data_IF_503119180503
#
_entry.id   IF_503119180503
#
_cell.length_a   1.000
_cell.length_b   1.000
_cell.length_c   1.000
_cell.angle_alpha   90.00
_cell.angle_beta   90.00
_cell.angle_gamma   90.00
#
_symmetry.space_group_name_H-M   'P 1'
#
loop_
_entity.id
_entity.type
_entity.pdbx_description
1 polymer ?
#
# COMPACT_ATOMS: atom_id res chain seq x y z
N UNK A 1 19.62 -8.92 -1.73
CA UNK A 1 19.81 -7.32 -0.71
C UNK A 1 18.81 -7.93 0.30
N UNK A 2 19.28 -8.19 1.61
CA UNK A 2 18.90 -8.45 2.83
C UNK A 2 18.45 -7.32 3.58
N UNK A 3 19.17 -5.94 3.73
CA UNK A 3 18.66 -5.30 4.29
C UNK A 3 17.80 -3.60 4.02
N UNK A 4 17.43 -3.05 4.52
CA UNK A 4 16.29 -2.39 3.77
C UNK A 4 17.21 -1.13 2.48
N UNK A 5 16.87 -0.72 1.44
CA UNK A 5 17.15 0.45 1.08
C UNK A 5 17.44 1.77 1.52
N UNK A 6 18.44 2.72 0.89
CA UNK A 6 18.77 3.65 1.56
C UNK A 6 17.84 4.70 1.34
N UNK A 7 16.83 4.51 1.98
CA UNK A 7 15.75 5.78 1.98
C UNK A 7 15.73 6.61 3.24
N UNK A 8 14.67 7.90 3.21
CA UNK A 8 14.47 8.10 4.53
C UNK A 8 14.06 7.18 5.52
N UNK A 9 13.56 6.50 5.20
CA UNK A 9 12.49 5.68 6.63
C UNK A 9 13.05 4.85 7.30
N UNK A 10 14.58 4.24 6.21
CA UNK A 10 15.50 2.83 6.45
C UNK A 10 16.54 3.85 7.55
N UNK A 11 16.41 5.70 7.55
CA UNK A 11 17.29 6.77 8.28
C UNK A 11 16.88 6.27 9.36
N UNK A 12 15.59 6.74 9.29
CA UNK A 12 14.62 7.08 10.77
C UNK A 12 13.73 6.66 11.06
N UNK A 13 13.60 5.12 11.41
CA UNK A 13 13.30 4.18 11.86
C UNK A 13 13.25 3.82 13.13
N UNK A 14 12.18 3.82 14.17
CA UNK A 14 12.21 3.20 15.35
C UNK A 14 13.29 2.33 15.32
N UNK A 15 14.16 2.56 16.21
CA UNK A 15 15.23 1.21 17.08
C UNK A 15 13.86 -0.57 17.11
N UNK A 16 14.64 -1.64 16.22
CA UNK A 16 13.99 -2.57 17.27
C UNK A 16 15.00 -3.53 17.11
N UNK A 17 14.76 -4.60 18.06
CA UNK A 17 15.37 -5.88 18.27
C UNK A 17 15.34 -6.87 16.57
N UNK A 18 16.31 -7.02 15.86
CA UNK A 18 16.09 -7.79 14.32
C UNK A 18 15.45 -9.10 15.51
N UNK A 19 14.62 -9.96 14.24
CA UNK A 19 13.80 -10.85 14.63
C UNK A 19 14.50 -12.21 14.06
N UNK A 20 14.21 -13.05 14.98
CA UNK A 20 15.60 -14.28 14.28
C UNK A 20 15.56 -15.31 13.11
N UNK A 21 16.56 -15.61 12.36
CA UNK A 21 16.04 -16.79 11.32
C UNK A 21 15.81 -17.71 11.46
N UNK A 22 14.80 -18.52 11.05
CA UNK A 22 14.21 -19.86 11.28
C UNK A 22 15.29 -20.81 10.65
N UNK A 23 15.76 -21.65 11.58
CA UNK A 23 16.64 -22.74 11.39
C UNK A 23 16.29 -23.99 11.82
N UNK A 24 14.85 -24.08 11.60
CA UNK A 24 14.46 -25.86 12.58
C UNK A 24 13.43 -25.92 11.96
N UNK A 25 12.94 -26.96 12.54
CA UNK A 25 11.82 -27.85 11.89
C UNK A 25 10.23 -27.52 13.10
N UNK A 26 9.46 -26.30 12.96
CA UNK A 26 8.49 -25.75 13.77
C UNK A 26 7.42 -26.47 13.22
N UNK A 27 6.07 -25.90 14.05
CA UNK A 27 4.76 -26.75 13.78
C UNK A 27 4.11 -25.55 14.30
N UNK A 28 3.23 -24.71 13.09
CA UNK A 28 2.18 -23.70 14.11
C UNK A 28 0.54 -24.16 12.85
N UNK A 29 -0.19 -23.22 13.29
CA UNK A 29 -1.75 -23.47 12.91
C UNK A 29 -1.71 -22.43 11.69
N UNK A 30 -1.26 -21.06 11.77
CA UNK A 30 -0.78 -20.55 10.41
C UNK A 30 0.77 -19.98 9.89
N UNK A 31 1.05 -20.35 9.15
CA UNK A 31 2.16 -19.92 8.31
C UNK A 31 1.93 -18.82 7.48
N UNK A 32 2.64 -17.54 7.01
CA UNK A 32 2.25 -16.23 6.39
C UNK A 32 3.89 -16.01 6.15
N UNK A 33 3.61 -16.23 4.95
CA UNK A 33 4.89 -15.77 3.96
C UNK A 33 4.84 -14.25 3.43
N UNK A 34 5.57 -13.39 3.90
CA UNK A 34 5.96 -12.23 3.68
C UNK A 34 5.17 -11.49 5.06
N UNK A 35 6.67 -10.38 5.18
CA UNK A 35 6.56 -9.52 6.89
C UNK A 35 6.20 -8.46 5.94
N UNK A 36 5.39 -8.18 4.99
CA UNK A 36 4.63 -6.63 4.63
C UNK A 36 3.32 -6.83 5.15
N UNK A 37 2.46 -5.03 4.91
CA UNK A 37 1.37 -5.08 5.81
C UNK A 37 0.58 -6.29 5.34
N UNK A 38 0.07 -6.59 4.85
CA UNK A 38 -0.95 -7.83 4.13
C UNK A 38 -0.20 -8.94 5.63
N UNK A 39 1.03 -9.50 5.41
CA UNK A 39 1.43 -10.55 6.62
C UNK A 39 1.11 -10.13 7.57
N UNK A 40 2.12 -9.10 8.26
CA UNK A 40 1.70 -8.53 9.68
C UNK A 40 0.23 -8.23 10.13
N UNK A 41 -1.02 -7.92 8.95
CA UNK A 41 -1.70 -7.30 9.47
C UNK A 41 -2.78 -9.02 9.41
N UNK A 42 -2.45 -10.01 8.59
CA UNK A 42 -3.04 -10.76 8.75
C UNK A 42 -2.64 -12.09 9.95
N UNK A 43 -1.29 -12.02 10.50
CA UNK A 43 -0.46 -12.25 11.64
C UNK A 43 -0.59 -12.08 12.82
N UNK A 44 -1.56 -11.09 12.46
CA UNK A 44 -1.89 -10.01 14.13
C UNK A 44 -3.22 -10.01 14.51
N UNK A 45 -4.09 -10.23 13.23
CA UNK A 45 -5.25 -10.78 13.51
C UNK A 45 -6.06 -11.85 13.81
N UNK A 46 -4.99 -12.76 13.21
CA UNK A 46 -4.47 -14.48 13.83
C UNK A 46 -4.45 -14.47 15.24
N UNK A 47 -3.23 -13.85 15.68
CA UNK A 47 -2.93 -13.84 16.88
C UNK A 47 -3.61 -13.77 17.84
N UNK A 48 -4.57 -12.58 17.29
CA UNK A 48 -5.53 -11.77 18.82
C UNK A 48 -6.23 -12.71 18.73
N UNK A 49 -6.88 -13.44 18.04
CA UNK A 49 -7.70 -14.42 17.64
C UNK A 49 -7.34 -15.83 18.13
N UNK A 50 -6.11 -16.31 18.82
CA UNK A 50 -5.89 -16.98 19.55
C UNK A 50 -5.51 -18.53 18.64
N UNK A 51 -4.71 -18.09 17.66
CA UNK A 51 -4.22 -19.07 16.79
C UNK A 51 -2.39 -18.94 16.95
N UNK A 52 -2.02 -20.20 16.85
CA UNK A 52 -0.28 -20.13 16.45
C UNK A 52 0.32 -19.86 15.31
N UNK A 53 0.79 -18.73 15.40
CA UNK A 53 0.98 -17.79 13.66
C UNK A 53 2.71 -17.97 13.55
N UNK A 54 3.04 -17.97 12.69
CA UNK A 54 4.48 -18.18 12.23
C UNK A 54 4.76 -16.99 10.72
N UNK A 55 4.94 -15.78 10.95
CA UNK A 55 5.58 -15.05 9.91
C UNK A 55 7.33 -15.46 9.50
N UNK A 56 7.20 -15.32 8.22
CA UNK A 56 8.44 -15.47 7.45
C UNK A 56 8.60 -14.48 6.39
N UNK A 57 9.74 -13.79 6.50
CA UNK A 57 10.36 -12.58 6.22
C UNK A 57 11.48 -12.91 5.53
N UNK A 58 11.45 -13.10 3.82
CA UNK A 58 12.69 -13.22 3.16
C UNK A 58 14.10 -11.92 3.20
N UNK A 59 13.86 -10.76 4.40
CA UNK A 59 14.66 -9.82 3.88
C UNK A 59 14.66 -9.11 5.49
N UNK A 60 14.18 -8.04 6.08
CA UNK A 60 13.66 -7.41 7.14
C UNK A 60 12.32 -7.17 7.40
N UNK A 61 11.26 -6.84 8.36
CA UNK A 61 10.05 -6.39 7.94
C UNK A 61 10.01 -5.48 7.50
N UNK A 62 8.71 -5.17 6.69
CA UNK A 62 8.45 -3.84 5.66
C UNK A 62 9.78 -3.75 4.35
N UNK A 63 10.12 -4.86 4.85
CA UNK A 63 11.24 -4.60 3.24
C UNK A 63 10.99 -3.79 2.10
N UNK A 64 9.88 -4.43 1.94
CA UNK A 64 9.03 -4.82 0.47
C UNK A 64 8.41 -3.04 0.24
N UNK A 65 7.39 -2.66 -0.35
CA UNK A 65 6.67 -1.69 -0.83
C UNK A 65 5.80 -1.42 1.01
N UNK A 66 5.50 -2.01 1.39
CA UNK A 66 5.48 -1.64 2.98
C UNK A 66 6.14 -0.50 3.82
N UNK A 67 7.44 -0.29 3.47
CA UNK A 67 8.48 0.40 4.00
C UNK A 67 9.03 0.90 3.03
N UNK A 68 8.34 1.68 1.85
CA UNK A 68 8.65 2.00 0.99
C UNK A 68 7.68 3.23 0.45
N UNK A 69 6.30 3.39 0.47
CA UNK A 69 5.19 3.70 0.10
C UNK A 69 5.52 5.42 0.74
N UNK A 70 4.47 6.37 0.03
CA UNK A 70 4.47 7.34 0.73
C UNK A 70 3.77 7.64 1.82
N UNK A 71 3.28 6.59 2.56
CA UNK A 71 2.87 6.45 3.73
C UNK A 71 1.53 6.84 4.29
N UNK A 72 0.77 7.16 3.03
CA UNK A 72 -0.96 7.88 2.88
C UNK A 72 -1.71 6.80 3.34
N UNK A 73 -2.86 6.55 4.13
CA UNK A 73 -3.56 6.40 4.58
C UNK A 73 -4.90 6.83 3.53
N UNK A 74 -5.15 6.20 2.32
CA UNK A 74 -6.02 6.32 0.99
C UNK A 74 -7.06 5.04 1.82
N UNK A 75 -8.56 5.23 1.71
CA UNK A 75 -9.42 4.63 2.13
C UNK A 75 -10.57 4.81 0.92
N UNK A 76 -9.54 3.79 -0.26
CA UNK A 76 -10.32 3.56 -1.79
C UNK A 76 -9.64 2.52 -2.03
N UNK A 77 -10.59 1.67 -2.55
CA UNK A 77 -9.33 0.69 -4.11
C UNK A 77 -8.63 1.65 -5.08
N UNK A 78 -7.67 1.17 -5.99
CA UNK A 78 -7.72 1.22 -6.87
C UNK A 78 -8.38 1.91 -8.05
N UNK A 79 -9.55 1.82 -7.80
CA UNK A 79 -11.35 1.79 -8.58
C UNK A 79 -12.41 2.59 -8.13
N UNK A 80 -12.63 3.07 -8.22
CA UNK A 80 -13.83 3.97 -7.94
C UNK A 80 -15.25 3.18 -7.44
N UNK A 81 -15.89 3.35 -6.75
CA UNK A 81 -16.77 2.28 -6.45
C UNK A 81 -18.22 2.63 -7.43
N UNK A 82 -18.49 3.29 -8.13
CA UNK A 82 -19.07 3.50 -9.28
C UNK A 82 -18.61 2.92 -10.50
N UNK A 83 -17.28 2.66 -10.84
CA UNK A 83 -16.43 1.96 -11.54
C UNK A 83 -17.09 0.59 -11.29
N UNK A 84 -16.74 -0.33 -10.11
CA UNK A 84 -17.19 -0.95 -9.39
C UNK A 84 -18.40 -1.60 -9.33
N UNK A 85 -19.75 -1.17 -9.37
CA UNK A 85 -20.47 -1.02 -9.81
C UNK A 85 -20.84 -1.65 -11.16
N UNK A 86 -20.09 -0.42 -12.29
CA UNK A 86 -20.73 -0.67 -13.64
C UNK A 86 -19.75 -2.10 -14.07
N UNK A 87 -18.96 -2.87 -13.33
CA UNK A 87 -17.94 -4.12 -14.07
C UNK A 87 -18.63 -5.28 -12.85
N UNK A 88 -19.02 -5.01 -11.90
CA UNK A 88 -19.25 -6.46 -11.52
C UNK A 88 -20.75 -5.93 -10.44
N UNK A 89 -21.65 -5.53 -10.76
CA UNK A 89 -22.59 -4.99 -10.38
C UNK A 89 -22.70 -4.39 -8.68
N UNK A 90 -24.01 -4.26 -8.63
CA UNK A 90 -24.56 -3.84 -7.42
C UNK A 90 -24.28 -4.40 -5.99
N UNK A 91 -24.73 -5.52 -6.15
CA UNK A 91 -24.61 -6.67 -4.97
C UNK A 91 -23.06 -6.39 -4.50
N UNK A 92 -22.13 -6.99 -5.92
CA UNK A 92 -20.61 -6.67 -5.14
C UNK A 92 -20.36 -5.10 -5.13
N UNK A 93 -20.64 -4.30 -5.47
CA UNK A 93 -20.18 -3.15 -5.01
C UNK A 93 -20.61 -2.49 -3.89
N UNK A 94 -22.05 -2.86 -3.43
CA UNK A 94 -22.64 -2.87 -2.16
C UNK A 94 -21.62 -3.27 -1.13
N UNK A 95 -21.07 -4.70 -1.41
CA UNK A 95 -20.27 -5.40 -0.31
C UNK A 95 -18.68 -5.06 -0.26
N UNK A 96 -18.19 -4.65 -1.64
CA UNK A 96 -16.89 -3.73 -1.32
C UNK A 96 -17.10 -2.74 -0.56
N UNK A 97 -17.65 -1.89 -1.05
CA UNK A 97 -18.31 -0.29 -0.57
C UNK A 97 -18.06 -0.29 1.42
N UNK A 98 -18.88 -0.94 1.40
CA UNK A 98 -19.24 -1.08 2.79
C UNK A 98 -17.99 -1.62 3.60
N UNK A 99 -16.78 -2.20 2.91
CA UNK A 99 -16.21 -2.58 3.52
C UNK A 99 -14.42 -1.50 3.56
N UNK A 100 -14.73 -0.34 2.61
CA UNK A 100 -13.70 0.33 1.98
C UNK A 100 -13.16 1.52 2.97
N UNK A 101 -13.56 1.87 4.00
CA UNK A 101 -12.93 2.40 5.22
C UNK A 101 -12.36 1.82 6.18
N UNK A 102 -12.97 0.75 6.72
CA UNK A 102 -12.41 -0.60 7.44
C UNK A 102 -10.75 -0.55 7.88
N UNK A 103 -9.98 -0.44 6.54
CA UNK A 103 -8.69 -0.20 6.86
C UNK A 103 -7.71 0.76 7.17
N UNK A 104 -8.62 1.92 7.27
CA UNK A 104 -8.45 3.02 8.05
C UNK A 104 -8.16 2.93 9.56
N UNK A 105 -9.33 2.20 9.83
CA UNK A 105 -10.04 2.49 11.27
C UNK A 105 -8.57 1.20 11.92
N UNK A 106 -8.84 -0.08 11.52
CA UNK A 106 -7.50 -1.09 12.25
C UNK A 106 -6.71 -0.37 11.99
N UNK A 107 -5.94 0.71 11.40
CA UNK A 107 -4.26 0.73 11.33
C UNK A 107 -4.49 2.21 12.82
N UNK A 108 -5.46 3.02 12.72
CA UNK A 108 -5.99 4.05 13.64
C UNK A 108 -6.12 3.14 15.04
N UNK A 109 -6.60 2.26 14.98
CA UNK A 109 -6.83 1.13 16.45
C UNK A 109 -5.49 0.56 16.57
N UNK A 110 -4.78 0.05 16.26
CA UNK A 110 -3.93 -0.37 16.38
C UNK A 110 -2.55 0.04 16.65
N UNK A 111 -2.11 1.39 15.82
CA UNK A 111 -1.54 2.80 16.45
C UNK A 111 -1.79 2.79 18.26
N UNK A 112 -3.35 2.79 18.66
CA UNK A 112 -3.59 3.85 19.75
C UNK A 112 -3.34 1.94 20.72
N UNK A 113 -3.99 1.06 20.16
CA UNK A 113 -3.70 -0.01 20.86
C UNK A 113 -2.38 -0.30 21.70
N UNK A 114 -1.68 -0.78 20.60
CA UNK A 114 -0.34 -1.40 20.46
C UNK A 114 0.52 0.25 20.85
N UNK A 115 0.15 1.25 20.87
CA UNK A 115 1.07 2.48 21.25
C UNK A 115 2.02 2.99 20.13
N UNK A 116 1.44 2.50 18.65
CA UNK A 116 3.03 2.52 17.85
C UNK A 116 3.07 3.95 17.46
N UNK A 117 4.62 4.31 17.66
CA UNK A 117 5.40 5.49 17.18
C UNK A 117 5.36 5.31 15.41
N UNK A 118 4.59 6.02 14.50
CA UNK A 118 4.56 6.20 13.35
C UNK A 118 4.22 7.62 12.89
N UNK A 119 4.31 8.39 13.44
CA UNK A 119 4.56 9.70 12.81
C UNK A 119 2.67 10.04 12.71
N UNK A 120 1.99 9.29 12.67
CA UNK A 120 0.38 9.78 12.47
C UNK A 120 -0.22 10.94 12.27
N UNK A 121 -0.73 11.39 10.95
CA UNK A 121 -1.42 12.78 10.87
C UNK A 121 -2.45 12.45 10.35
N UNK A 122 -3.74 12.83 10.61
CA UNK A 122 -4.74 13.00 10.44
C UNK A 122 -5.02 13.70 8.92
N UNK A 123 -5.78 13.39 8.44
CA UNK A 123 -6.40 14.04 6.82
C UNK A 123 -5.84 14.29 5.60
N UNK A 124 -6.56 13.75 4.75
CA UNK A 124 -5.63 13.62 3.46
C UNK A 124 -6.76 14.05 2.02
N UNK A 125 -5.90 15.31 1.12
CA UNK A 125 -6.20 15.65 0.23
C UNK A 125 -6.06 15.09 -1.12
N UNK A 126 -7.08 15.14 -1.37
CA UNK A 126 -7.83 14.59 -2.99
C UNK A 126 -7.49 15.82 -3.95
N UNK A 127 -6.53 16.23 -4.47
CA UNK A 127 -6.35 17.69 -5.53
C UNK A 127 -6.96 17.92 -6.69
N UNK A 128 -7.90 18.24 -7.44
CA UNK A 128 -7.83 18.52 -8.71
C UNK A 128 -7.59 19.29 -9.50
N UNK A 129 -6.62 19.50 -10.60
CA UNK A 129 -6.34 20.36 -11.66
C UNK A 129 -6.18 21.20 -12.61
N UNK A 130 -7.76 21.24 -12.41
CA UNK A 130 -9.12 21.18 -13.47
C UNK A 130 -10.53 20.73 -12.85
N UNK A 131 -11.74 21.66 -13.76
CA UNK A 131 -12.64 21.36 -12.97
C UNK A 131 -13.42 20.26 -13.69
N UNK A 132 -13.24 19.25 -14.57
CA UNK A 132 -13.69 18.27 -14.53
C UNK A 132 -13.19 17.11 -13.61
N UNK A 133 -11.57 17.55 -12.92
CA UNK A 133 -11.49 16.34 -11.70
C UNK A 133 -12.03 16.75 -11.04
N UNK A 134 -12.52 18.18 -10.51
CA UNK A 134 -13.27 18.73 -9.56
C UNK A 134 -14.53 18.02 -9.53
N UNK A 135 -15.36 18.16 -10.44
CA UNK A 135 -16.27 17.01 -10.74
C UNK A 135 -16.53 15.81 -10.16
N UNK A 136 -15.41 14.90 -10.54
CA UNK A 136 -15.17 13.91 -9.88
C UNK A 136 -15.26 13.81 -8.97
N UNK A 137 -14.57 14.73 -8.18
CA UNK A 137 -14.28 14.31 -6.64
C UNK A 137 -15.48 15.23 -6.17
N UNK A 138 -16.48 15.68 -6.58
CA UNK A 138 -17.78 15.80 -6.20
C UNK A 138 -18.23 14.75 -6.24
N UNK A 139 -18.18 13.96 -7.00
CA UNK A 139 -19.41 12.06 -7.59
C UNK A 139 -18.79 11.68 -6.39
N UNK A 140 -17.10 11.47 -6.44
CA UNK A 140 -16.67 10.72 -5.04
C UNK A 140 -17.36 10.90 -3.89
N UNK A 141 -17.18 12.14 -3.40
CA UNK A 141 -18.10 12.94 -2.53
C UNK A 141 -19.13 11.91 -1.50
N UNK A 142 -20.22 12.26 -2.83
CA UNK A 142 -21.62 11.86 -2.72
C UNK A 142 -21.60 10.27 -2.68
N UNK A 143 -20.46 9.04 -3.10
CA UNK A 143 -20.09 7.62 -3.44
C UNK A 143 -20.12 7.64 -2.12
N UNK A 144 -18.62 8.25 -1.15
CA UNK A 144 -17.82 7.53 -0.62
C UNK A 144 -18.99 7.78 1.08
N UNK A 145 -20.06 8.95 1.20
CA UNK A 145 -20.92 9.52 2.12
C UNK A 145 -21.84 8.29 2.02
N UNK A 146 -22.71 8.24 1.00
CA UNK A 146 -23.51 6.48 0.61
C UNK A 146 -22.98 5.52 1.21
N UNK A 147 -21.83 5.31 1.61
CA UNK A 147 -20.84 3.91 2.22
C UNK A 147 -20.62 4.51 3.45
N UNK A 148 -20.56 5.02 3.86
CA UNK A 148 -20.63 5.68 5.51
C UNK A 148 -19.53 6.98 6.05
N UNK A 149 -18.75 7.19 5.14
CA UNK A 149 -17.60 8.62 5.39
C UNK A 149 -18.58 9.58 5.01
N UNK A 150 -19.04 10.11 6.56
CA UNK A 150 -19.40 11.51 6.71
C UNK A 150 -18.42 12.47 6.83
N UNK A 151 -16.68 11.94 7.07
CA UNK A 151 -15.89 13.16 7.20
C UNK A 151 -14.89 13.90 6.17
N UNK A 152 -15.77 14.40 5.12
CA UNK A 152 -15.49 14.54 3.74
C UNK A 152 -16.44 16.00 3.68
N UNK A 153 -14.86 16.67 3.22
CA UNK A 153 -14.94 18.42 2.52
C UNK A 153 -15.03 18.60 1.22
N UNK A 154 -15.26 19.36 0.89
CA UNK A 154 -15.01 20.05 -0.77
C UNK A 154 -14.20 21.34 -0.36
N UNK A 155 -13.12 21.26 -1.10
CA UNK A 155 -12.53 22.92 -0.85
C UNK A 155 -12.39 23.62 -2.59
N UNK A 156 -13.59 24.64 -2.64
CA UNK A 156 -12.65 25.80 -3.85
C UNK A 156 -11.25 25.79 -4.05
N UNK A 157 -11.16 26.25 -5.14
CA UNK A 157 -10.09 27.14 -5.37
C UNK A 157 -8.95 27.83 -4.12
N UNK A 158 -10.18 28.96 -3.65
CA UNK A 158 -9.01 29.86 -2.75
C UNK A 158 -9.31 28.86 -1.31
N UNK A 159 -10.13 27.98 -0.87
CA UNK A 159 -9.77 26.86 0.17
C UNK A 159 -8.77 26.50 0.50
N UNK A 160 -8.24 25.81 -0.80
CA UNK A 160 -7.01 24.69 -1.15
C UNK A 160 -5.99 25.76 -1.16
N UNK A 161 -5.58 26.62 -1.77
CA UNK A 161 -4.52 27.66 -1.91
C UNK A 161 -4.26 27.67 -0.08
N UNK A 162 -5.19 27.75 0.88
CA UNK A 162 -4.68 28.04 2.23
C UNK A 162 -4.17 27.10 3.03
N UNK A 163 -4.34 25.57 2.55
CA UNK A 163 -4.09 24.27 3.58
C UNK A 163 -3.13 23.74 1.91
N UNK A 164 -2.55 23.94 0.91
CA UNK A 164 -1.32 23.67 -0.16
C UNK A 164 -0.71 25.30 -0.66
N UNK A 165 0.18 25.05 -0.37
CA UNK A 165 1.02 26.73 -0.92
C UNK A 165 1.35 26.64 -2.48
N UNK A 166 0.17 26.30 -3.53
CA UNK A 166 0.31 26.01 -4.85
C UNK A 166 -0.61 26.59 -5.40
N UNK A 167 -0.83 27.66 -6.67
CA UNK A 167 -1.53 27.86 -7.73
C UNK A 167 -2.30 26.59 -8.60
N UNK A 168 -1.58 25.51 -8.25
CA UNK A 168 -2.19 24.38 -9.15
C UNK A 168 -3.61 24.06 -9.02
N UNK A 169 -3.91 24.01 -8.26
CA UNK A 169 -5.59 23.27 -7.75
C UNK A 169 -6.49 24.14 -7.86
N UNK A 170 -7.63 23.65 -8.72
CA UNK A 170 -8.40 24.08 -8.97
C UNK A 170 -9.86 24.01 -7.08
N UNK A 171 -9.16 22.91 -7.03
CA UNK A 171 -10.17 22.80 -5.76
C UNK A 171 -9.91 21.13 -5.28
N UNK A 172 -10.31 20.40 -4.07
CA UNK A 172 -9.87 19.72 -3.58
C UNK A 172 -11.12 18.48 -2.69
N UNK A 173 -11.06 17.34 -2.49
CA UNK A 173 -11.88 16.59 -1.62
C UNK A 173 -10.67 16.09 -0.41
N UNK A 174 -11.27 16.64 0.92
CA UNK A 174 -10.40 16.70 1.88
C UNK A 174 -11.04 15.33 2.19
N UNK A 175 -10.38 14.29 3.11
CA UNK A 175 -11.04 13.35 3.71
C UNK A 175 -10.15 13.42 5.29
N UNK A 176 -11.15 13.70 6.22
CA UNK A 176 -10.68 13.60 7.56
C UNK A 176 -10.45 12.11 8.43
N UNK A 177 -10.56 11.33 7.58
CA UNK A 177 -10.68 9.43 8.47
C UNK A 177 -9.55 8.99 7.64
N UNK A 178 -8.88 10.31 6.33
CA UNK A 178 -7.76 9.39 5.95
C UNK A 178 -6.33 10.03 6.88
N UNK A 179 -5.10 10.24 5.70
CA UNK A 179 -4.02 10.55 6.98
C UNK A 179 -2.40 9.86 6.60
N UNK A 180 -1.72 10.15 6.94
CA UNK A 180 -0.45 9.98 7.05
C UNK A 180 0.68 9.15 7.94
N UNK A 181 1.35 7.96 7.45
CA UNK A 181 2.21 7.86 8.86
C UNK A 181 3.94 7.57 8.40
N UNK A 182 4.58 7.17 8.94
CA UNK A 182 5.89 6.60 8.78
C UNK A 182 5.69 4.71 8.82
N UNK A 183 5.65 4.76 7.62
CA UNK A 183 5.02 3.32 7.12
C UNK A 183 5.77 2.11 7.62
N UNK A 184 7.14 2.36 7.88
CA UNK A 184 8.09 1.47 8.29
C UNK A 184 8.20 1.46 9.23
N UNK A 185 7.70 2.03 10.52
CA UNK A 185 7.39 2.17 11.88
C UNK A 185 6.42 1.38 11.95
N UNK A 186 5.39 1.95 11.57
CA UNK A 186 4.00 1.15 11.28
C UNK A 186 4.33 -0.87 11.04
N UNK A 187 4.63 -0.73 10.22
CA UNK A 187 5.24 -2.48 10.06
C UNK A 187 5.92 -2.68 11.40
N UNK A 188 6.89 -2.12 11.69
CA UNK A 188 7.84 -2.41 12.98
C UNK A 188 7.04 -2.77 13.92
N UNK A 189 6.18 -1.92 14.41
CA UNK A 189 5.20 -2.05 15.31
C UNK A 189 4.52 -3.21 15.55
N UNK A 190 3.70 -3.37 14.20
CA UNK A 190 2.64 -4.57 14.47
C UNK A 190 3.87 -5.46 13.93
N UNK A 191 4.93 -5.75 13.74
CA UNK A 191 5.96 -6.94 13.94
C UNK A 191 5.77 -7.14 15.94
N UNK A 192 6.48 -6.11 16.30
CA UNK A 192 6.11 -6.24 18.07
C UNK A 192 4.78 -7.03 18.34
N UNK A 193 4.08 -5.87 18.01
CA UNK A 193 2.86 -6.56 18.51
C UNK A 193 2.01 -8.30 18.07
N UNK A 194 2.79 -8.77 17.34
CA UNK A 194 1.76 -9.62 16.59
C UNK A 194 3.16 -10.58 17.91
N UNK A 195 4.31 -10.48 18.23
CA UNK A 195 5.03 -11.21 19.26
C UNK A 195 4.26 -10.80 21.05
N UNK A 196 4.13 -9.63 20.89
CA UNK A 196 3.18 -9.47 22.38
C UNK A 196 1.81 -10.88 22.63
N UNK A 197 1.50 -10.90 21.56
CA UNK A 197 0.44 -12.05 20.97
C UNK A 197 0.37 -12.94 21.00
N UNK A 198 1.77 -13.89 21.15
CA UNK A 198 2.36 -15.14 20.96
C UNK A 198 2.87 -15.68 19.81
N UNK A 199 2.09 -14.87 19.13
CA UNK A 199 3.07 -15.01 17.54
C UNK A 199 4.41 -14.99 17.24
N UNK A 200 5.23 -15.77 16.59
CA UNK A 200 6.38 -16.13 15.90
C UNK A 200 7.17 -15.22 14.44
N UNK A 201 7.65 -14.52 14.78
CA UNK A 201 8.63 -13.54 13.23
C UNK A 201 9.88 -13.62 13.11
N UNK A 202 10.04 -14.63 11.74
CA UNK A 202 11.66 -14.62 11.25
C UNK A 202 11.60 -14.01 10.54
N UNK A 203 13.06 -13.71 10.23
CA UNK A 203 13.27 -12.47 9.43
C UNK A 203 14.72 -13.26 8.81
N UNK A 204 14.90 -12.93 7.43
CA UNK A 204 16.03 -13.29 6.72
C UNK A 204 15.67 -15.17 6.47
N UNK A 205 14.79 -15.42 6.38
CA UNK A 205 13.83 -16.80 6.28
C UNK A 205 13.52 -16.74 4.58
N UNK A 206 14.21 -16.55 3.86
CA UNK A 206 13.25 -16.49 2.67
C UNK A 206 12.60 -18.07 2.07
N UNK A 207 11.10 -18.07 2.09
CA UNK A 207 10.33 -19.09 1.12
C UNK A 207 11.27 -19.69 -0.06
N UNK A 208 11.67 -20.91 0.05
CA UNK A 208 11.97 -21.35 -1.39
C UNK A 208 10.90 -22.46 -1.93
N UNK A 209 9.74 -22.59 -1.11
CA UNK A 209 8.81 -24.29 -1.41
C UNK A 209 8.08 -23.78 -0.49
N UNK A 210 6.75 -24.04 -1.46
CA UNK A 210 5.40 -24.18 -0.30
C UNK A 210 5.04 -25.66 -1.32
N UNK A 211 5.10 -26.59 -0.38
CA UNK A 211 4.26 -28.00 -0.40
C UNK A 211 2.56 -27.66 -0.26
N UNK A 212 1.99 -28.13 -1.61
CA UNK A 212 0.37 -28.29 -1.19
C UNK A 212 0.21 -29.49 -0.63
N UNK A 213 0.24 -29.58 0.73
CA UNK A 213 -0.42 -31.24 1.35
C UNK A 213 -1.22 -30.31 2.53
N UNK A 214 -1.68 -31.36 3.61
CA UNK A 214 -2.56 -31.27 4.87
C UNK A 214 -2.40 -32.23 5.83
N UNK A 215 -1.64 -31.53 6.77
CA UNK A 215 -0.66 -30.28 7.09
C UNK A 215 0.22 -29.39 5.70
N UNK A 216 0.03 -27.99 5.11
CA UNK A 216 1.38 -28.19 4.43
C UNK A 216 2.87 -27.67 4.90
N UNK A 217 3.25 -28.12 3.88
CA UNK A 217 5.20 -28.05 4.49
C UNK A 217 5.41 -26.31 3.76
N UNK A 218 6.10 -25.52 4.49
CA UNK A 218 6.80 -24.16 3.98
C UNK A 218 8.16 -24.21 4.19
N UNK A 219 9.49 -24.63 3.25
CA UNK A 219 10.47 -24.62 3.45
C UNK A 219 10.98 -23.40 2.98
N UNK A 220 12.28 -22.70 4.04
CA UNK A 220 13.38 -21.92 4.10
C UNK A 220 14.65 -22.73 3.88
N UNK A 221 15.75 -22.30 2.86
CA UNK A 221 17.35 -22.43 3.23
C UNK A 221 18.19 -23.03 4.25
N UNK A 222 16.62 -22.40 5.78
CA UNK A 222 18.07 -23.36 6.46
C UNK A 222 16.76 -24.44 7.62
N UNK A 223 15.16 -24.17 7.54
CA UNK A 223 14.55 -24.50 8.60
C UNK A 223 13.05 -25.00 7.11
N UNK A 224 12.16 -25.31 8.36
CA UNK A 224 10.80 -25.25 7.78
C UNK A 224 9.41 -25.31 8.72
N UNK A 225 8.58 -24.92 7.92
CA UNK A 225 7.41 -24.45 9.13
C UNK A 225 6.04 -25.78 8.28
N UNK A 226 5.76 -26.26 9.04
CA UNK A 226 4.42 -27.60 9.03
C UNK A 226 3.07 -26.50 9.75
N UNK A 227 2.18 -26.49 8.89
CA UNK A 227 1.29 -25.55 8.96
C UNK A 227 -0.58 -26.01 8.49
N UNK A 228 -0.79 -25.91 9.26
CA UNK A 228 -2.44 -26.17 9.11
C UNK A 228 -2.93 -25.02 7.93
N UNK A 229 -2.40 -24.02 7.87
CA UNK A 229 -2.74 -23.17 6.74
C UNK A 229 -1.63 -22.17 6.16
N UNK A 230 -1.74 -21.71 5.64
CA UNK A 230 -0.74 -21.06 4.59
C UNK A 230 -1.34 -19.68 4.36
N UNK A 231 -0.74 -18.43 4.12
CA UNK A 231 -1.19 -17.10 3.77
C UNK A 231 0.18 -16.81 2.79
N UNK A 232 0.10 -16.25 1.56
CA UNK A 232 0.69 -16.33 0.81
C UNK A 232 0.64 -14.82 0.58
N UNK A 233 1.57 -13.70 1.42
CA UNK A 233 1.60 -12.37 1.27
C UNK A 233 2.75 -11.85 0.70
N UNK A 234 3.47 -12.17 0.22
CA UNK A 234 5.05 -11.89 -0.46
C UNK A 234 4.68 -10.48 -1.87
N UNK A 235 3.64 -10.34 -2.38
CA UNK A 235 3.74 -9.42 -3.30
C UNK A 235 3.91 -9.59 -4.48
N UNK A 236 4.61 -8.29 -4.57
CA UNK A 236 6.06 -8.09 -5.69
C UNK A 236 7.21 -8.42 -5.36
N UNK A 237 7.54 -9.05 -4.13
CA UNK A 237 8.63 -9.52 -3.80
C UNK A 237 8.01 -11.07 -3.63
N UNK A 238 7.79 -11.97 -4.05
CA UNK A 238 7.25 -13.00 -3.69
C UNK A 238 7.92 -13.71 -5.13
N UNK A 239 8.92 -14.22 -4.81
CA UNK A 239 9.90 -14.79 -6.25
C UNK A 239 8.85 -15.51 -7.28
N UNK A 240 9.15 -15.45 -7.99
CA UNK A 240 8.38 -16.22 -9.63
C UNK A 240 8.32 -17.91 -9.05
N UNK A 241 9.14 -18.29 -8.58
CA UNK A 241 9.16 -20.21 -8.64
C UNK A 241 8.71 -20.23 -7.39
N UNK A 242 7.83 -19.14 -6.74
CA UNK A 242 7.60 -20.26 -5.13
C UNK A 242 5.73 -20.63 -5.54
N UNK A 243 4.92 -19.51 -6.43
CA UNK A 243 3.94 -19.54 -6.21
C UNK A 243 3.60 -18.78 -8.23
N UNK A 244 3.73 -19.72 -9.36
CA UNK A 244 3.98 -19.08 -10.44
C UNK A 244 2.55 -18.51 -11.06
N UNK A 245 1.87 -19.27 -10.49
CA UNK A 245 0.39 -18.97 -11.17
C UNK A 245 0.16 -17.11 -10.32
N UNK A 246 0.47 -17.16 -9.43
CA UNK A 246 0.23 -15.61 -9.19
C UNK A 246 0.76 -14.55 -10.22
N UNK A 247 2.42 -14.58 -10.50
CA UNK A 247 2.65 -14.06 -11.21
C UNK A 247 2.23 -13.95 -12.81
N UNK A 248 1.41 -14.65 -13.08
CA UNK A 248 0.92 -14.60 -14.19
C UNK A 248 -0.23 -13.56 -14.36
N UNK A 249 -0.98 -13.14 -13.36
CA UNK A 249 -2.28 -11.98 -12.98
C UNK A 249 -1.66 -11.20 -12.86
N UNK A 250 -0.83 -10.60 -11.98
CA UNK A 250 0.10 -9.57 -11.76
C UNK A 250 1.11 -8.76 -12.40
N UNK A 251 1.84 -7.70 -12.32
CA UNK A 251 2.87 -6.95 -13.06
C UNK A 251 3.65 -5.93 -11.83
N UNK A 252 4.61 -6.36 -11.44
CA UNK A 252 5.29 -5.03 -10.82
C UNK A 252 5.76 -4.09 -11.68
N UNK A 253 5.31 -3.02 -11.01
CA UNK A 253 5.37 -1.56 -10.89
C UNK A 253 6.02 -0.51 -9.81
N UNK A 254 7.15 -0.01 -10.35
CA UNK A 254 8.13 0.97 -9.27
C UNK A 254 7.40 2.30 -9.81
N UNK A 255 7.51 2.55 -8.30
CA UNK A 255 7.31 4.44 -8.37
C UNK A 255 8.54 5.10 -7.43
N UNK A 256 8.96 6.00 -7.77
CA UNK A 256 9.98 6.91 -7.21
C UNK A 256 9.77 8.14 -6.07
N UNK A 257 10.23 7.85 -5.19
CA UNK A 257 10.33 8.63 -3.76
C UNK A 257 11.07 9.72 -3.78
N UNK A 258 11.67 10.85 -3.54
CA UNK A 258 12.41 11.57 -2.69
C UNK A 258 11.66 12.30 -1.45
N UNK A 259 13.12 12.78 -0.71
CA UNK A 259 12.68 13.72 0.73
C UNK A 259 13.75 15.12 0.28
N UNK A 260 13.10 16.39 0.67
CA UNK A 260 14.14 16.95 0.70
C UNK A 260 15.10 16.96 2.00
N UNK A 261 16.24 18.20 1.86
CA UNK A 261 16.89 18.38 3.28
C UNK A 261 15.54 18.81 4.40
N UNK A 262 15.95 18.85 5.49
CA UNK A 262 15.45 19.14 6.45
C UNK A 262 14.85 20.73 6.15
N UNK A 263 13.57 20.96 6.09
CA UNK A 263 13.04 22.49 5.81
C UNK A 263 12.81 23.30 7.14
N UNK A 264 13.75 24.70 7.07
CA UNK A 264 13.08 25.31 8.36
C UNK A 264 11.32 24.91 8.79
N UNK A 265 11.13 25.22 9.99
CA UNK A 265 9.62 25.20 10.19
C UNK A 265 8.71 26.18 10.33
N UNK A 266 9.26 27.07 9.86
CA UNK A 266 8.39 28.14 9.28
C UNK A 266 8.22 27.95 7.76
N UNK A 267 9.10 27.53 7.01
CA UNK A 267 9.14 27.08 5.86
C UNK A 267 7.92 26.28 5.60
N UNK A 268 8.36 24.94 5.94
CA UNK A 268 7.29 23.66 6.13
C UNK A 268 5.93 24.06 6.42
N UNK A 269 5.97 24.66 7.34
CA UNK A 269 4.58 24.97 8.04
C UNK A 269 3.61 26.25 6.35
N UNK A 270 4.59 26.65 6.02
CA UNK A 270 4.06 27.23 5.00
C UNK A 270 3.64 26.80 3.59
N UNK A 271 4.16 25.73 3.55
CA UNK A 271 3.50 24.84 2.40
C UNK A 271 2.83 23.56 2.35
N UNK A 272 2.76 23.20 3.93
CA UNK A 272 1.06 22.13 4.29
C UNK A 272 0.73 22.43 5.82
N UNK A 273 0.35 23.90 5.96
CA UNK A 273 -0.26 24.41 7.70
C UNK A 273 -0.80 23.34 8.34
N UNK A 274 -1.46 22.27 7.83
CA UNK A 274 -1.98 21.18 8.68
C UNK A 274 -1.50 20.14 8.82
N UNK A 275 -0.53 19.82 7.87
CA UNK A 275 0.52 18.72 7.44
C UNK A 275 -0.18 17.57 7.31
N UNK A 276 -1.39 18.21 6.25
CA UNK A 276 -2.20 16.96 5.46
C UNK A 276 -1.50 16.33 4.19
N UNK A 277 -1.69 14.96 4.27
CA UNK A 277 -0.99 14.01 2.93
C UNK A 277 -1.69 14.92 1.81
N UNK A 278 -1.26 14.79 0.24
CA UNK A 278 -1.71 15.25 -0.69
C UNK A 278 -1.23 14.18 -1.94
N UNK A 279 -2.19 13.92 -2.68
CA UNK A 279 -2.27 13.38 -4.19
C UNK A 279 -2.93 13.77 -5.00
N UNK A 280 -2.84 13.79 -6.56
CA UNK A 280 -3.11 14.63 -7.63
C UNK A 280 -4.19 13.54 -7.88
N UNK A 281 -5.80 13.99 -9.01
CA UNK A 281 -6.16 13.43 -9.70
C UNK A 281 -5.55 12.83 -10.66
N UNK A 282 -4.20 12.93 -11.06
CA UNK A 282 -3.88 12.66 -12.56
C UNK A 282 -3.99 11.47 -12.86
N UNK A 283 -4.06 10.56 -13.96
CA UNK A 283 -3.72 8.87 -14.11
C UNK A 283 -2.23 8.18 -13.84
N UNK A 284 -1.47 9.02 -13.86
CA UNK A 284 -0.07 9.27 -13.55
C UNK A 284 0.36 10.62 -12.23
N UNK A 285 -0.71 9.98 -11.14
CA UNK A 285 -0.28 10.59 -9.70
C UNK A 285 0.82 11.11 -9.16
N UNK A 286 0.48 12.51 -8.82
CA UNK A 286 2.06 13.00 -8.06
C UNK A 286 1.40 12.79 -6.31
N UNK A 287 2.07 12.30 -5.21
CA UNK A 287 1.34 13.16 -4.22
C UNK A 287 2.80 13.30 -3.15
N UNK A 288 2.58 13.81 -1.82
CA UNK A 288 3.50 14.35 -1.11
C UNK A 288 3.13 14.85 0.20
N UNK A 289 3.65 14.62 1.14
CA UNK A 289 3.62 15.15 2.26
C UNK A 289 4.59 15.69 3.23
N UNK A 290 4.44 16.23 4.28
CA UNK A 290 5.86 16.62 5.74
C UNK A 290 5.98 15.29 6.20
N UNK A 291 7.44 15.23 6.58
CA UNK A 291 7.85 14.07 7.29
C UNK A 291 8.27 14.47 9.09
N UNK A 292 7.88 13.98 9.72
CA UNK A 292 8.05 14.76 11.05
C UNK A 292 9.06 15.51 11.58
N UNK A 293 10.15 15.48 10.93
CA UNK A 293 11.32 16.21 10.97
C UNK A 293 11.62 17.19 9.91
N UNK A 294 10.14 18.01 9.44
CA UNK A 294 9.99 19.08 8.36
C UNK A 294 10.65 18.91 7.14
N UNK A 295 10.86 17.82 6.68
CA UNK A 295 11.35 17.09 5.03
C UNK A 295 9.95 17.07 3.90
N UNK A 296 10.08 17.43 3.12
CA UNK A 296 8.93 17.46 2.06
C UNK A 296 9.55 16.29 1.20
N UNK A 297 8.71 15.00 1.46
CA UNK A 297 8.40 14.00 0.98
C UNK A 297 7.86 14.24 -0.63
N UNK A 298 8.00 13.63 -1.74
CA UNK A 298 7.56 13.98 -2.33
C UNK A 298 7.66 12.89 -3.86
N UNK A 299 6.45 12.23 -4.08
CA UNK A 299 6.86 11.09 -5.18
C UNK A 299 5.92 11.26 -6.40
N UNK A 300 5.75 10.18 -6.80
CA UNK A 300 5.29 9.87 -9.03
C UNK A 300 6.23 9.55 -9.49
N UNK A 301 5.46 9.45 -10.69
CA UNK A 301 6.03 8.59 -12.23
C UNK A 301 5.61 6.81 -11.75
N UNK A 302 5.76 6.31 -12.65
CA UNK A 302 5.79 5.00 -12.86
C UNK A 302 6.37 3.95 -13.63
N UNK A 303 7.61 3.29 -13.17
CA UNK A 303 8.20 2.67 -14.45
C UNK A 303 7.46 1.20 -13.91
N UNK A 304 6.91 0.29 -15.01
CA UNK A 304 6.67 -1.21 -15.27
C UNK A 304 7.79 -2.00 -15.56
N UNK A 305 7.34 -3.12 -14.68
CA UNK A 305 8.24 -3.95 -15.01
C UNK A 305 9.26 -4.34 -13.69
N UNK A 306 8.89 -3.79 -12.72
CA UNK A 306 10.34 -3.85 -11.32
C UNK A 306 11.61 -3.35 -12.09
N UNK A 307 12.07 -2.10 -12.73
CA UNK A 307 13.17 -1.40 -13.22
C UNK A 307 13.44 -0.58 -12.00
N UNK A 308 14.28 0.19 -11.36
CA UNK A 308 14.44 1.19 -11.10
C UNK A 308 15.24 1.99 -12.10
N UNK A 309 14.55 3.56 -11.97
CA UNK A 309 14.76 4.51 -13.12
C UNK A 309 16.56 4.73 -13.22
N UNK A 310 17.41 5.01 -14.22
CA UNK A 310 18.89 5.52 -13.91
C UNK A 310 18.84 6.96 -12.90
N UNK A 311 17.72 7.56 -12.63
CA UNK A 311 17.79 9.00 -12.24
C UNK A 311 16.26 9.34 -11.24
N UNK A 312 16.37 8.95 -10.10
CA UNK A 312 15.05 9.36 -9.77
C UNK A 312 14.92 10.70 -9.12
N UNK A 313 15.68 11.34 -9.07
CA UNK A 313 16.11 13.11 -9.27
C UNK A 313 15.24 13.72 -10.12
N UNK A 314 15.78 13.16 -11.18
CA UNK A 314 15.47 14.12 -12.74
C UNK A 314 13.85 13.18 -13.18
N UNK A 315 13.65 12.27 -12.59
CA UNK A 315 11.96 12.26 -12.67
C UNK A 315 11.24 12.88 -11.84
N UNK A 316 11.64 13.06 -10.50
CA UNK A 316 10.94 13.64 -9.48
C UNK A 316 10.82 15.49 -9.27
N UNK A 317 11.98 15.54 -9.17
CA UNK A 317 12.43 17.14 -8.56
C UNK A 317 11.93 18.12 -10.03
N UNK A 318 11.42 17.85 -10.98
CA UNK A 318 10.84 18.83 -12.22
C UNK A 318 9.29 19.22 -11.40
N UNK A 319 8.56 17.54 -11.10
CA UNK A 319 7.02 18.19 -10.50
C UNK A 319 7.24 18.41 -9.13
N UNK A 320 7.78 18.22 -8.66
CA UNK A 320 7.86 19.13 -7.00
C UNK A 320 8.37 20.27 -7.26
N UNK A 321 9.01 20.96 -7.74
CA UNK A 321 9.24 22.39 -8.37
C UNK A 321 8.07 23.08 -9.44
N UNK A 322 7.40 22.49 -9.79
CA UNK A 322 6.37 22.67 -10.86
C UNK A 322 5.34 23.05 -9.34
N UNK A 323 5.07 22.22 -8.35
CA UNK A 323 4.33 21.88 -7.49
C UNK A 323 4.34 23.59 -6.00
N UNK A 324 5.83 23.73 -5.66
CA UNK A 324 6.34 24.28 -4.69
C UNK A 324 7.62 24.90 -5.43
N UNK A 325 7.46 26.24 -6.36
CA UNK A 325 8.39 27.10 -7.15
C UNK A 325 9.35 27.54 -5.79
N UNK A 326 8.64 27.62 -4.94
CA UNK A 326 9.59 28.83 -3.64
C UNK A 326 11.30 27.32 -2.97
N UNK A 327 10.52 26.33 -3.10
CA UNK A 327 11.55 25.06 -2.64
C UNK A 327 12.91 24.99 -4.24
N UNK A 328 13.58 26.14 -5.05
CA UNK A 328 13.90 26.09 -6.30
C UNK A 328 15.61 26.00 -5.37
N UNK A 329 16.04 25.11 -5.77
CA UNK A 329 17.58 24.88 -5.38
C UNK A 329 17.51 24.06 -3.66
N UNK A 330 16.41 23.25 -3.58
CA UNK A 330 16.32 22.90 -2.21
C UNK A 330 16.89 21.76 -2.61
N UNK A 331 17.77 20.82 -1.84
CA UNK A 331 18.69 19.98 -1.72
C UNK A 331 18.06 18.43 -1.57
N UNK A 332 18.16 17.22 -2.21
CA UNK A 332 17.83 15.89 -2.39
C UNK A 332 18.43 15.09 -1.22
N UNK A 333 18.37 14.93 -0.15
CA UNK A 333 18.41 13.79 0.50
C UNK A 333 18.32 12.59 0.53
N UNK A 334 17.67 12.27 0.41
CA UNK A 334 17.34 10.82 0.17
C UNK A 334 16.29 10.68 -1.10
N UNK A 335 16.68 9.60 -2.13
CA UNK A 335 15.85 8.96 -2.74
C UNK A 335 15.74 7.46 -2.81
N UNK A 336 14.28 7.01 -3.14
CA UNK A 336 14.37 5.19 -3.05
C UNK A 336 13.62 4.49 -4.27
N UNK A 337 13.18 3.80 -4.68
CA UNK A 337 11.87 3.01 -5.21
C UNK A 337 11.59 2.34 -4.50
N UNK A 338 10.29 2.03 -4.93
CA UNK A 338 9.60 0.57 -4.23
C UNK A 338 8.75 0.06 -5.38
N UNK A 339 8.31 -1.41 -5.64
CA UNK A 339 7.84 -2.04 -6.37
C UNK A 339 6.35 -2.80 -5.82
N UNK A 340 5.47 -1.78 -6.30
CA UNK A 340 4.06 -2.29 -6.26
C UNK A 340 3.39 -4.09 -6.85
N UNK A 341 2.21 -4.65 -6.72
CA UNK A 341 1.72 -5.17 -8.18
C UNK A 341 0.43 -4.79 -8.58
N UNK A 342 0.37 -4.56 -9.64
CA UNK A 342 -0.59 -4.27 -11.01
C UNK A 342 -1.47 -4.87 -10.74
N UNK A 343 -2.71 -5.45 -10.62
CA UNK A 343 -3.73 -6.20 -11.64
C UNK A 343 -4.23 -5.25 -12.78
N UNK A 344 -4.85 -6.08 -13.86
CA UNK A 344 -5.16 -5.81 -14.59
C UNK A 344 -6.55 -4.97 -14.62
N UNK A 345 -7.29 -5.36 -13.19
CA UNK A 345 -8.76 -5.09 -13.27
C UNK A 345 -8.69 -3.58 -11.87
N UNK A 346 -6.96 -3.35 -11.85
CA UNK A 346 -6.78 -2.83 -10.80
C UNK A 346 -7.41 -3.15 -9.44
N UNK A 347 -8.36 -4.00 -8.98
CA UNK A 347 -8.77 -4.57 -7.76
C UNK A 347 -7.94 -5.67 -7.28
N UNK A 348 -7.82 -5.84 -5.85
CA UNK A 348 -7.06 -6.40 -4.70
C UNK A 348 -7.00 -8.09 -5.70
N UNK A 349 -6.20 -8.99 -5.28
CA UNK A 349 -5.89 -10.10 -5.97
C UNK A 349 -6.14 -11.18 -5.05
N UNK A 350 -7.18 -11.47 -4.26
CA UNK A 350 -7.60 -13.04 -3.28
C UNK A 350 -7.76 -13.79 -3.97
N UNK A 351 -7.52 -15.10 -3.21
CA UNK A 351 -7.67 -16.58 -3.63
C UNK A 351 -7.25 -17.51 -2.84
N UNK A 352 -8.12 -18.78 -2.78
CA UNK A 352 -7.50 -20.36 -2.56
C UNK A 352 -6.73 -20.39 -3.82
N UNK A 353 -5.55 -21.10 -2.89
CA UNK A 353 -4.29 -22.05 -4.15
C UNK A 353 -4.30 -23.07 -3.90
N UNK A 354 -4.96 -23.71 -2.63
CA UNK A 354 -5.69 -24.64 -2.38
C UNK A 354 -6.41 -25.25 -0.98
N UNK A 355 -6.76 -26.07 -0.77
CA UNK A 355 -7.86 -26.36 0.20
C UNK A 355 -6.99 -25.32 1.60
N UNK A 356 -6.29 -25.47 2.07
CA UNK A 356 -5.51 -24.94 3.28
C UNK A 356 -4.64 -24.15 2.38
N UNK A 357 -4.29 -23.22 1.65
CA UNK A 357 -3.14 -22.18 1.16
C UNK A 357 -4.39 -21.24 0.59
N UNK A 358 -4.17 -20.16 1.42
CA UNK A 358 -4.30 -19.03 0.60
C UNK A 358 -3.54 -17.28 -0.26
N UNK A 359 -4.21 -16.76 -1.12
CA UNK A 359 -3.30 -15.48 -1.32
C UNK A 359 -3.89 -14.57 -1.52
N UNK A 360 -2.97 -12.90 -1.57
CA UNK A 360 -3.73 -11.83 -1.21
C UNK A 360 -3.05 -10.69 -1.80
N UNK A 361 -2.68 -10.39 -2.85
CA UNK A 361 -1.63 -9.50 -3.55
C UNK A 361 -2.26 -8.57 -4.07
N UNK A 362 -1.46 -7.62 -5.11
CA UNK A 362 -2.56 -6.67 -6.21
C UNK A 362 -3.32 -5.62 -6.11
N UNK A 363 -2.85 -5.04 -5.18
CA UNK A 363 -3.56 -3.95 -4.43
C UNK A 363 -3.82 -2.50 -5.24
N UNK A 364 -2.50 -2.72 -6.34
CA UNK A 364 -2.39 -1.91 -7.62
C UNK A 364 -1.93 0.05 -7.01
N UNK A 365 -1.45 -0.16 -6.28
CA UNK A 365 -1.15 1.31 -5.86
C UNK A 365 -1.99 1.93 -4.40
N UNK A 366 -3.29 1.19 -4.11
CA UNK A 366 -3.66 1.68 -2.69
C UNK A 366 -3.89 0.13 -1.76
N UNK A 367 -2.67 0.27 -1.49
CA UNK A 367 -2.27 -0.83 -0.61
C UNK A 367 -2.56 -0.96 0.80
N UNK A 368 -1.83 -0.03 1.54
CA UNK A 368 -1.88 0.76 2.82
C UNK A 368 -2.70 0.16 3.81
N UNK A 369 -4.25 0.85 3.82
CA UNK A 369 -5.48 0.52 4.20
C UNK A 369 -6.27 -1.01 3.54
N UNK A 370 -6.12 -1.49 2.30
CA UNK A 370 -7.02 -2.48 1.26
C UNK A 370 -5.98 -3.82 2.60
N UNK A 371 -4.31 -3.46 2.63
CA UNK A 371 -3.56 -4.83 3.49
C UNK A 371 -4.06 -4.95 4.61
N UNK A 372 -4.86 -3.58 5.44
CA UNK A 372 -4.93 -4.21 6.69
C UNK A 372 -6.99 -4.92 7.28
N UNK A 373 -7.49 -4.41 5.93
CA UNK A 373 -8.88 -5.39 5.63
C UNK A 373 -8.51 -6.35 5.07
N UNK A 374 -7.31 -6.31 3.70
CA UNK A 374 -7.42 -8.09 3.78
C UNK A 374 -6.98 -8.91 4.79
N UNK A 375 -6.08 -8.24 5.82
CA UNK A 375 -5.74 -9.21 7.39
C UNK A 375 -7.16 -9.50 8.06
N UNK A 376 -8.15 -8.88 8.04
CA UNK A 376 -9.10 -9.07 9.02
C UNK A 376 -9.68 -10.04 7.92
N UNK A 377 -10.09 -9.75 6.89
CA UNK A 377 -11.04 -10.78 6.12
C UNK A 377 -10.59 -11.96 5.71
N UNK A 378 -9.14 -12.36 6.08
CA UNK A 378 -8.31 -13.83 6.13
C UNK A 378 -8.67 -14.32 7.67
N UNK A 379 -8.33 -13.62 8.72
CA UNK A 379 -8.98 -13.80 10.08
C UNK A 379 -10.28 -14.19 9.98
N UNK A 380 -11.62 -13.64 9.81
CA UNK A 380 -13.06 -14.29 9.37
C UNK A 380 -12.49 -15.55 9.06
N UNK A 381 -12.50 -15.31 7.49
CA UNK A 381 -12.50 -16.80 6.90
C UNK A 381 -12.07 -18.29 7.73
N UNK A 382 -10.51 -17.59 7.96
CA UNK A 382 -9.89 -18.98 9.11
C UNK A 382 -10.76 -19.16 10.44
N UNK A 383 -12.03 -18.13 10.70
CA UNK A 383 -12.53 -18.89 11.58
C UNK A 383 -14.32 -19.13 11.46
N UNK A 384 -14.55 -19.02 9.78
CA UNK A 384 -15.65 -19.97 9.58
C UNK A 384 -16.48 -18.98 8.73
N UNK A 385 -16.42 -17.81 9.04
CA UNK A 385 -16.98 -16.81 7.90
C UNK A 385 -16.07 -16.52 6.92
N UNK A 386 -16.40 -16.77 5.88
CA UNK A 386 -16.02 -16.43 4.58
C UNK A 386 -16.27 -15.52 3.54
N UNK A 387 -17.79 -14.95 3.81
CA UNK A 387 -18.81 -14.16 2.84
C UNK A 387 -18.00 -12.77 2.40
N UNK A 388 -16.87 -12.09 3.13
CA UNK A 388 -16.36 -10.85 3.05
C UNK A 388 -14.73 -11.73 2.54
N UNK A 389 -13.98 -12.47 2.49
CA UNK A 389 -13.08 -12.93 1.63
C UNK A 389 -13.51 -12.85 0.77
N UNK A 390 -14.29 -14.15 0.58
CA UNK A 390 -15.04 -14.80 -1.15
C UNK A 390 -15.75 -13.42 -1.94
N UNK A 391 -16.13 -12.07 -1.74
CA UNK A 391 -16.47 -11.14 -2.68
C UNK A 391 -15.86 -10.39 -3.27
N UNK A 392 -13.95 -10.52 -2.40
CA UNK A 392 -12.88 -10.41 -3.21
C UNK A 392 -12.23 -11.54 -4.46
N UNK A 393 -12.05 -13.02 -3.36
CA UNK A 393 -12.14 -14.25 -4.27
C UNK A 393 -12.60 -14.32 -5.87
N UNK A 394 -13.97 -14.37 -5.54
CA UNK A 394 -14.34 -14.51 -6.72
C UNK A 394 -14.44 -13.20 -7.81
N UNK A 395 -14.07 -12.06 -7.53
CA UNK A 395 -13.58 -11.01 -8.71
C UNK A 395 -12.02 -11.86 -9.87
N UNK A 396 -12.99 -11.76 -10.98
CA UNK A 396 -12.21 -12.27 -12.40
C UNK A 396 -10.90 -11.38 -12.35
N UNK A 397 -9.76 -12.20 -12.68
CA UNK A 397 -8.30 -11.75 -12.41
C UNK A 397 -7.51 -12.21 -13.55
N UNK A 398 -7.79 -11.38 -14.76
CA UNK A 398 -7.32 -12.04 -16.15
C UNK A 398 -5.33 -11.67 -16.17
N UNK A 399 -5.02 -12.44 -16.93
CA UNK A 399 -3.82 -12.36 -17.31
C UNK A 399 -3.48 -11.00 -18.06
N UNK A 400 -1.80 -10.57 -18.35
CA UNK A 400 -2.08 -9.47 -19.00
C UNK A 400 -1.68 -9.86 -20.28
N UNK A 401 -2.47 -8.89 -21.43
CA UNK A 401 -2.24 -9.02 -22.72
C UNK A 401 -0.91 -9.24 -23.19
N UNK A 402 -0.96 -9.96 -23.62
CA UNK A 402 1.35 -10.62 -24.49
C UNK A 402 1.81 -11.08 -23.50
N UNK A 403 0.95 -11.76 -22.65
CA UNK A 403 1.64 -12.54 -20.93
C UNK A 403 2.92 -11.75 -20.40
N UNK A 404 3.70 -12.46 -20.04
CA UNK A 404 4.99 -12.07 -19.32
C UNK A 404 5.67 -11.41 -20.44
N UNK A 405 6.19 -11.32 -21.34
CA UNK A 405 6.66 -10.37 -22.70
C UNK A 405 6.48 -9.47 -23.06
N UNK A 406 5.01 -8.95 -23.45
CA UNK A 406 4.47 -8.15 -23.66
C UNK A 406 3.74 -7.01 -23.05
N UNK A 407 3.37 -7.53 -21.87
CA UNK A 407 2.52 -6.83 -20.90
C UNK A 407 3.13 -5.47 -20.39
N UNK A 408 4.55 -5.37 -20.26
CA UNK A 408 5.32 -3.93 -19.78
C UNK A 408 5.22 -2.81 -21.17
N UNK A 409 5.31 -3.50 -22.37
CA UNK A 409 5.20 -2.23 -23.33
C UNK A 409 3.76 -2.29 -23.86
N UNK A 410 2.46 -3.01 -23.47
CA UNK A 410 1.39 -2.52 -24.02
C UNK A 410 0.59 -1.78 -22.32
N UNK A 411 1.36 -2.03 -21.18
CA UNK A 411 1.05 -0.96 -20.53
C UNK A 411 1.31 0.31 -19.94
N UNK A 412 2.39 0.66 -21.10
CA UNK A 412 3.22 1.57 -20.87
C UNK A 412 2.63 2.28 -21.94
N UNK A 413 2.58 1.82 -22.95
CA UNK A 413 1.62 3.06 -24.17
C UNK A 413 -0.08 2.86 -23.89
N UNK A 414 -0.71 2.45 -22.99
CA UNK A 414 -1.87 2.76 -22.20
C UNK A 414 -1.52 4.02 -21.62
N UNK A 415 -0.36 3.81 -20.49
CA UNK A 415 -0.22 5.04 -19.61
C UNK A 415 -0.11 6.08 -20.41
N UNK A 416 1.07 6.23 -21.45
CA UNK A 416 1.04 7.05 -22.15
C UNK A 416 -0.59 7.54 -22.83
N UNK A 417 -1.27 6.75 -22.91
CA UNK A 417 -2.82 7.52 -23.73
C UNK A 417 -3.03 8.27 -22.22
N UNK A 418 -3.22 7.46 -21.25
CA UNK A 418 -3.94 8.48 -20.25
C UNK A 418 -3.28 9.65 -19.77
N UNK A 419 -1.71 9.40 -19.96
CA UNK A 419 -1.34 10.83 -19.18
C UNK A 419 -1.14 11.73 -20.46
N UNK A 420 -1.43 11.68 -21.51
CA UNK A 420 -2.01 12.35 -22.85
C UNK A 420 -3.27 13.53 -22.17
N UNK A 421 -4.52 12.28 -22.36
CA UNK A 421 -5.71 12.88 -21.89
C UNK A 421 -6.09 14.03 -20.64
N UNK A 422 -4.91 13.30 -19.65
CA UNK A 422 -4.57 14.28 -18.45
C UNK A 422 -4.38 15.56 -18.78
N UNK A 423 -3.09 15.58 -19.64
CA UNK A 423 -2.67 17.07 -20.19
C UNK A 423 -3.37 17.83 -21.22
N UNK A 424 -4.87 16.84 -21.92
CA UNK A 424 -5.38 17.74 -22.55
C UNK A 424 -6.55 18.44 -22.04
N UNK A 425 -6.75 17.87 -20.57
CA UNK A 425 -8.10 17.79 -20.12
C UNK A 425 -9.44 17.44 -20.46
N UNK A 426 -9.12 16.04 -20.94
CA UNK A 426 -10.04 15.36 -22.07
C UNK A 426 -10.15 14.07 -21.79
#
# INVERSE_FOLDING_TARGET
>A
MTEHTSSYYAASANKYAPFDTLNESITCDVCVVGGGYTGLSSALHLAEAGFDVVVLEASRIGFGASGRNGGQLVNSYSRDIDVIEKSYGMDTARMLGSMMFEGGEIIRERIKRYQIDCDYRPGGLFVAMNDKQLATLEEQKENWERYGNKQLELLDANAIRREVASDRYTGALLDHSGGHIHPLNLAIGEADAIRLNGGRVYELSAVTQIQHTTPAVVRTAKGQVTAKYVIVAGNAYLGDKVEPELAKRSMPCGTQVITTERLSEDLARSLIPKNYCVEDCNYLLDYYRLTADNRLLYGGGVVYGARDPDDVERLVVPKLLKTFPQLKGVKIDYRWTGNFLLTLSRMPQFGRLDTNIYSMQGYSGHGVTCTHLAGRLIAELLRGDAERFDAFANLPHYPFPGGRTLRVPFTAMGAAYYSLRDRLGV
#
